data_IF_137662922736
#
_entry.id   IF_137662922736
#
_cell.length_a   1.000
_cell.length_b   1.000
_cell.length_c   1.000
_cell.angle_alpha   90.00
_cell.angle_beta   90.00
_cell.angle_gamma   90.00
#
_symmetry.space_group_name_H-M   'P 1'
#
loop_
_entity.id
_entity.type
_entity.pdbx_description
1 polymer ?
#
# COMPACT_ATOMS: atom_id res chain seq x y z
N UNK A 1 6.66 2.92 -18.05
CA UNK A 1 6.70 3.96 -16.34
C UNK A 1 5.87 3.53 -15.37
N UNK A 2 5.91 2.61 -14.59
CA UNK A 2 4.98 2.39 -13.86
C UNK A 2 5.05 3.45 -12.58
N UNK A 3 3.79 4.16 -12.87
CA UNK A 3 3.20 5.10 -11.61
C UNK A 3 2.76 4.24 -10.66
N UNK A 4 3.68 4.87 -9.66
CA UNK A 4 2.72 4.08 -8.22
C UNK A 4 1.95 5.29 -7.15
N UNK A 5 1.17 5.57 -7.26
CA UNK A 5 -0.25 6.82 -6.78
C UNK A 5 0.75 7.11 -5.80
N UNK A 6 1.42 6.16 -5.00
CA UNK A 6 2.08 6.60 -3.38
C UNK A 6 3.72 7.09 -4.32
N UNK A 7 3.99 8.65 -4.20
CA UNK A 7 5.53 8.60 -3.73
C UNK A 7 5.82 8.70 -2.41
N UNK A 8 7.16 8.12 -2.86
CA UNK A 8 7.98 8.02 -1.71
C UNK A 8 8.52 9.26 -0.82
N UNK A 9 8.18 10.38 -1.27
CA UNK A 9 8.44 11.84 -0.78
C UNK A 9 7.31 12.37 -0.56
N UNK A 10 6.30 11.87 -0.51
CA UNK A 10 5.23 12.46 0.23
C UNK A 10 4.78 11.27 1.71
N UNK A 11 5.43 10.42 1.53
CA UNK A 11 5.46 8.98 2.67
C UNK A 11 6.45 9.32 3.77
N UNK A 12 7.52 9.84 3.09
CA UNK A 12 8.43 10.74 4.33
C UNK A 12 8.03 11.71 5.08
N UNK A 13 7.04 12.80 4.69
CA UNK A 13 6.39 13.37 5.50
C UNK A 13 6.15 13.17 6.22
N UNK A 14 4.96 12.28 5.80
CA UNK A 14 4.16 11.59 6.89
C UNK A 14 4.75 11.50 8.21
N UNK A 15 3.98 11.33 9.66
CA UNK A 15 4.79 11.16 10.71
C UNK A 15 4.36 9.19 10.94
N UNK A 16 4.82 8.95 11.57
CA UNK A 16 4.49 7.24 12.26
C UNK A 16 3.32 6.90 12.10
N UNK A 17 2.70 7.42 13.14
CA UNK A 17 1.02 7.40 13.17
C UNK A 17 0.25 7.52 12.11
N UNK A 18 0.51 8.32 11.28
CA UNK A 18 -0.09 8.31 10.02
C UNK A 18 0.34 7.32 9.15
N UNK A 19 1.49 6.75 8.72
CA UNK A 19 1.75 5.61 8.36
C UNK A 19 1.34 4.83 8.83
N UNK A 20 1.57 3.95 10.16
CA UNK A 20 0.26 3.27 10.44
C UNK A 20 -1.22 3.21 9.94
N UNK A 21 -1.67 4.13 10.17
CA UNK A 21 -2.79 4.27 9.40
C UNK A 21 -3.23 3.81 8.14
N UNK A 22 -2.02 4.73 7.40
CA UNK A 22 -2.05 4.24 6.13
C UNK A 22 -2.02 3.42 5.51
N UNK A 23 -0.77 2.29 6.26
CA UNK A 23 -0.19 0.90 6.36
C UNK A 23 -1.79 -0.24 6.41
N UNK A 24 -2.85 0.24 7.37
CA UNK A 24 -3.86 0.01 7.96
C UNK A 24 -5.20 -0.10 6.49
N UNK A 25 -5.51 0.94 6.17
CA UNK A 25 -5.68 1.14 4.91
C UNK A 25 -5.33 0.16 3.51
N UNK A 26 -4.19 0.14 3.66
CA UNK A 26 -3.43 -0.38 2.42
C UNK A 26 -3.97 -2.02 2.68
N UNK A 27 -4.04 -2.36 3.75
CA UNK A 27 -4.22 -4.38 4.28
C UNK A 27 -5.39 -4.02 4.14
N UNK A 28 -6.26 -3.74 4.42
CA UNK A 28 -7.63 -3.17 3.59
C UNK A 28 -8.32 -3.64 2.84
N UNK A 29 -7.82 -3.00 1.99
CA UNK A 29 -7.71 -2.67 0.41
C UNK A 29 -7.20 -4.01 0.13
N UNK A 30 -5.68 -4.66 0.38
CA UNK A 30 -5.38 -5.77 0.09
C UNK A 30 -6.08 -7.05 0.13
N UNK A 31 -6.86 -7.14 1.30
CA UNK A 31 -8.43 -7.83 1.66
C UNK A 31 -8.67 -8.07 0.95
N UNK A 32 -9.72 -6.81 0.07
CA UNK A 32 -10.93 -6.51 -0.48
C UNK A 32 -10.86 -7.12 -1.66
N UNK A 33 -9.26 -6.69 -2.46
CA UNK A 33 -8.71 -7.10 -3.90
C UNK A 33 -8.75 -8.51 -3.48
N UNK A 34 -7.92 -9.38 -2.80
CA UNK A 34 -8.20 -10.50 -2.53
C UNK A 34 -9.46 -11.16 -2.33
N UNK A 35 -10.11 -10.78 -1.96
CA UNK A 35 -11.36 -11.41 -1.85
C UNK A 35 -12.12 -10.97 -3.31
N UNK A 36 -12.45 -10.02 -3.88
CA UNK A 36 -12.30 -9.51 -5.47
C UNK A 36 -11.99 -10.73 -6.29
N UNK A 37 -11.01 -11.34 -6.14
CA UNK A 37 -9.59 -12.15 -7.10
C UNK A 37 -10.52 -13.53 -6.59
N UNK A 38 -11.00 -14.22 -5.45
CA UNK A 38 -11.22 -14.97 -4.91
C UNK A 38 -12.62 -15.64 -5.51
N UNK A 39 -13.79 -14.32 -5.86
CA UNK A 39 -14.97 -14.58 -6.14
C UNK A 39 -14.83 -14.33 -7.81
N UNK A 40 -14.03 -14.10 -8.36
CA UNK A 40 -13.93 -13.71 -10.00
C UNK A 40 -14.24 -12.43 -10.35
N UNK A 41 -14.27 -11.74 -9.54
CA UNK A 41 -15.10 -9.89 -9.86
C UNK A 41 -14.00 -9.36 -9.96
N UNK A 42 -12.49 -9.45 -9.89
CA UNK A 42 -11.52 -8.69 -9.77
C UNK A 42 -11.59 -7.93 -11.36
N UNK A 43 -11.74 -7.10 -11.20
CA UNK A 43 -11.58 -6.15 -12.82
C UNK A 43 -10.54 -5.60 -13.63
N UNK A 44 -9.40 -5.50 -12.50
CA UNK A 44 -7.93 -4.87 -12.56
C UNK A 44 -6.85 -5.73 -12.20
N UNK A 45 -6.46 -6.75 -12.36
CA UNK A 45 -5.47 -7.25 -11.39
C UNK A 45 -3.68 -6.81 -10.80
N UNK A 46 -3.84 -5.60 -11.80
CA UNK A 46 -2.31 -4.40 -11.49
C UNK A 46 -2.82 -3.96 -10.50
N UNK A 47 -3.81 -4.38 -10.10
CA UNK A 47 -4.12 -2.96 -8.51
C UNK A 47 -3.82 -4.30 -7.03
N UNK A 48 -3.76 -5.40 -7.84
CA UNK A 48 -2.91 -6.22 -6.51
C UNK A 48 -1.30 -5.83 -6.37
N UNK A 49 -0.57 -5.89 -7.22
CA UNK A 49 1.01 -5.96 -7.59
C UNK A 49 0.76 -4.40 -6.92
N UNK A 50 0.04 -3.45 -7.25
CA UNK A 50 0.37 -1.95 -7.03
C UNK A 50 0.49 -1.67 -5.46
N UNK A 51 -1.29 -2.13 -4.99
CA UNK A 51 -1.66 -2.19 -3.20
C UNK A 51 -0.34 -2.76 -2.48
N UNK A 52 0.28 -4.05 -3.01
CA UNK A 52 1.54 -4.78 -2.17
C UNK A 52 2.96 -4.19 -2.95
N UNK A 53 3.24 -3.19 -3.55
CA UNK A 53 4.58 -2.37 -3.81
C UNK A 53 4.08 -0.79 -2.67
N UNK A 54 3.17 -0.76 -1.99
CA UNK A 54 2.58 0.56 -1.85
C UNK A 54 2.79 0.06 -0.55
N UNK A 55 2.24 -1.42 0.01
CA UNK A 55 2.49 -1.45 1.60
C UNK A 55 3.88 -1.40 1.56
N UNK A 56 4.62 -2.31 1.14
CA UNK A 56 5.97 -2.47 1.42
C UNK A 56 6.80 -0.97 1.23
N UNK A 57 6.72 -0.08 0.30
CA UNK A 57 7.53 1.21 0.80
C UNK A 57 6.94 2.26 1.83
N UNK A 58 5.65 1.75 2.51
CA UNK A 58 5.30 2.17 3.39
C UNK A 58 6.17 1.23 4.86
N UNK A 59 6.25 0.12 4.58
CA UNK A 59 6.94 -0.85 5.72
C UNK A 59 8.16 -0.38 5.91
N UNK A 60 9.08 0.21 4.57
CA UNK A 60 10.17 0.72 4.48
C UNK A 60 10.36 1.91 5.14
N UNK A 61 9.58 2.84 4.74
CA UNK A 61 10.02 4.22 5.75
C UNK A 61 9.57 3.95 6.96
N UNK A 62 8.55 3.44 8.12
CA UNK A 62 8.21 2.78 8.98
C UNK A 62 9.47 2.15 9.83
N UNK A 63 10.45 1.13 9.41
CA UNK A 63 11.72 0.96 9.53
C UNK A 63 12.64 1.74 9.96
N UNK A 64 12.63 3.07 8.39
CA UNK A 64 13.58 3.90 8.55
C UNK A 64 13.54 4.80 9.82
N UNK A 65 12.49 5.58 10.18
CA UNK A 65 11.92 5.92 11.08
C UNK A 65 12.08 5.71 12.60
N UNK A 66 12.40 4.37 12.73
CA UNK A 66 12.59 3.78 14.13
C UNK A 66 13.90 3.25 14.29
N UNK A 67 14.38 3.10 13.21
CA UNK A 67 15.99 2.97 13.52
C UNK A 67 16.93 4.51 13.07
#
# INVERSE_FOLDING_TARGET
MWGSEMKTTELRNKSVDELKTELTSLLKAQFGLRMQLATQQLAKTSELKRVRRDIARVRTILAEKVA
#
